data_IF_718605329546
#
_entry.id   IF_718605329546
#
_cell.length_a   1.000
_cell.length_b   1.000
_cell.length_c   1.000
_cell.angle_alpha   90.00
_cell.angle_beta   90.00
_cell.angle_gamma   90.00
#
_symmetry.space_group_name_H-M   'P 1'
#
loop_
_entity.id
_entity.type
_entity.pdbx_description
1 polymer ?
#
# COMPACT_ATOMS: atom_id res chain seq x y z
N UNK A 1 7.33 12.71 -18.29
CA UNK A 1 7.68 11.67 -17.37
C UNK A 1 6.47 10.33 -18.25
N UNK A 2 6.71 9.07 -18.48
CA UNK A 2 5.61 7.95 -18.75
C UNK A 2 6.78 7.23 -17.55
N UNK A 3 6.02 5.87 -18.20
CA UNK A 3 6.04 4.21 -17.69
C UNK A 3 6.63 4.40 -15.84
N UNK A 4 5.59 5.15 -15.15
CA UNK A 4 5.63 5.57 -13.66
C UNK A 4 5.00 4.14 -13.43
N UNK A 5 5.71 3.89 -11.95
CA UNK A 5 5.52 2.61 -11.60
C UNK A 5 5.80 2.54 -10.00
N UNK A 6 5.16 2.23 -9.40
CA UNK A 6 5.11 1.88 -7.45
C UNK A 6 5.61 0.54 -7.43
N UNK A 7 6.42 0.62 -5.99
CA UNK A 7 6.73 -0.59 -5.30
C UNK A 7 6.71 0.16 -3.85
N UNK A 8 6.41 -1.36 -3.02
CA UNK A 8 6.57 -0.80 -1.68
C UNK A 8 7.59 -2.00 -1.47
N UNK A 9 8.64 -2.21 -0.57
CA UNK A 9 9.45 -2.97 0.73
C UNK A 9 8.66 -3.97 1.29
N UNK A 10 8.78 -4.88 1.64
CA UNK A 10 7.98 -5.78 2.77
C UNK A 10 8.09 -5.18 3.78
N UNK A 11 6.68 -4.80 4.79
CA UNK A 11 6.84 -3.68 5.89
C UNK A 11 6.06 -4.73 6.88
N UNK A 12 5.84 -4.44 7.86
CA UNK A 12 5.34 -4.63 9.10
C UNK A 12 3.98 -5.65 8.94
N UNK A 13 2.86 -4.29 8.46
CA UNK A 13 1.65 -4.75 8.25
C UNK A 13 1.38 -5.42 6.91
N UNK A 14 1.97 -5.90 5.97
CA UNK A 14 2.06 -5.93 4.45
C UNK A 14 1.43 -5.63 3.69
N UNK A 15 1.58 -3.96 3.76
CA UNK A 15 0.94 -3.20 2.78
C UNK A 15 1.58 -3.26 1.47
N UNK A 16 0.49 -3.32 0.68
CA UNK A 16 1.14 -3.53 -0.93
C UNK A 16 -0.18 -2.95 -2.10
N UNK A 17 0.15 -1.88 -2.39
CA UNK A 17 -0.38 -1.30 -4.10
C UNK A 17 -1.66 -2.89 -4.24
N UNK A 18 -2.72 -2.09 -4.33
CA UNK A 18 -3.54 -3.42 -5.24
C UNK A 18 -3.97 -3.42 -6.27
N UNK A 19 -3.53 -1.85 -6.92
CA UNK A 19 -3.82 -2.35 -8.26
C UNK A 19 -2.29 -1.41 -9.01
N UNK A 20 -2.12 -1.50 -9.53
CA UNK A 20 -0.45 -0.92 -10.56
C UNK A 20 -1.02 0.73 -10.22
N UNK A 21 -0.07 1.64 -10.72
CA UNK A 21 0.15 3.08 -10.39
C UNK A 21 -0.98 3.48 -12.15
N UNK A 22 -2.03 4.08 -11.59
CA UNK A 22 -3.21 4.14 -13.38
C UNK A 22 -2.85 5.75 -13.08
N UNK A 23 -2.11 5.91 -14.53
CA UNK A 23 -1.54 7.25 -15.18
C UNK A 23 -2.21 6.84 -16.33
N UNK A 24 -3.44 8.02 -16.87
CA UNK A 24 -3.90 8.49 -18.18
C UNK A 24 -3.20 9.06 -19.05
N UNK A 25 -2.15 9.64 -18.72
CA UNK A 25 -1.35 10.35 -19.67
C UNK A 25 0.20 10.70 -19.27
N UNK A 26 1.26 10.72 -20.57
CA UNK A 26 2.67 11.23 -20.21
C UNK A 26 2.41 12.61 -19.10
N UNK A 27 3.25 12.64 -18.28
CA UNK A 27 3.38 14.05 -17.32
C UNK A 27 4.32 15.29 -18.10
N UNK A 28 3.72 16.02 -18.54
CA UNK A 28 4.44 17.71 -18.67
C UNK A 28 5.76 17.86 -18.04
N UNK A 29 5.91 18.56 -18.47
CA UNK A 29 7.11 19.67 -17.60
C UNK A 29 6.26 20.63 -16.89
N UNK A 30 6.30 21.14 -15.72
CA UNK A 30 4.92 22.09 -14.93
C UNK A 30 3.90 21.35 -14.98
N UNK A 31 3.60 20.50 -15.04
CA UNK A 31 2.40 19.31 -14.93
C UNK A 31 2.38 18.59 -13.17
N UNK A 32 0.94 18.91 -12.49
CA UNK A 32 1.02 18.54 -11.49
C UNK A 32 -0.16 17.20 -11.62
N UNK A 33 -0.26 16.25 -11.48
CA UNK A 33 -1.55 15.14 -11.33
C UNK A 33 -1.97 14.91 -10.03
N UNK A 34 -2.96 14.44 -9.51
CA UNK A 34 -3.97 13.61 -8.55
C UNK A 34 -3.81 12.32 -8.47
N UNK A 35 -2.95 10.98 -8.05
CA UNK A 35 -3.50 9.85 -7.84
C UNK A 35 -3.82 9.48 -6.66
N UNK A 36 -4.74 8.76 -6.86
CA UNK A 36 -5.32 7.93 -5.37
C UNK A 36 -4.80 6.55 -5.59
N UNK A 37 -3.69 5.86 -4.59
CA UNK A 37 -3.62 4.55 -4.93
C UNK A 37 -4.01 3.19 -3.84
N UNK A 38 -4.87 2.48 -4.47
CA UNK A 38 -5.69 1.60 -3.19
C UNK A 38 -4.48 0.82 -2.54
N UNK A 39 -4.37 0.19 -1.24
CA UNK A 39 -3.61 -0.41 -0.93
C UNK A 39 -4.64 -1.37 0.02
N UNK A 40 -3.98 -2.64 -0.01
CA UNK A 40 -4.32 -3.64 0.73
C UNK A 40 -3.33 -4.31 1.62
N UNK A 41 -3.56 -5.17 2.68
CA UNK A 41 -2.66 -5.67 3.72
C UNK A 41 -2.10 -7.38 3.70
N UNK A 42 -1.73 -7.80 2.35
CA UNK A 42 -2.08 -9.23 1.89
C UNK A 42 -0.44 -9.86 1.77
N UNK A 43 -0.11 -8.85 1.90
CA UNK A 43 1.43 -9.56 1.45
C UNK A 43 2.34 -9.76 2.72
N UNK A 44 3.36 -10.78 2.56
CA UNK A 44 4.38 -11.48 3.73
C UNK A 44 5.29 -9.85 4.11
N UNK A 45 4.84 -10.42 6.00
CA UNK A 45 5.21 -8.80 6.61
C UNK A 45 7.12 -9.51 6.52
N UNK A 46 7.47 -8.45 6.54
CA UNK A 46 8.81 -8.13 7.20
C UNK A 46 8.81 -7.46 8.31
N UNK A 47 9.37 -8.15 9.25
CA UNK A 47 9.43 -6.57 10.36
C UNK A 47 10.89 -5.83 10.45
N UNK A 48 10.36 -4.28 10.38
CA UNK A 48 11.44 -3.34 9.91
C UNK A 48 10.74 -2.36 11.31
N UNK A 49 12.03 -1.65 11.86
CA UNK A 49 12.21 -0.56 12.74
C UNK A 49 12.36 0.86 12.21
N UNK A 50 11.36 2.12 12.26
CA UNK A 50 10.34 1.84 12.93
C UNK A 50 8.54 1.19 12.60
N UNK A 51 8.20 0.46 13.46
CA UNK A 51 7.12 -0.32 13.37
C UNK A 51 5.94 0.15 12.22
N UNK A 52 6.25 1.31 12.06
CA UNK A 52 5.08 2.17 10.37
C UNK A 52 6.05 2.65 9.40
N UNK A 53 6.83 2.52 9.61
CA UNK A 53 7.97 2.83 8.01
C UNK A 53 7.72 1.77 7.52
N UNK A 54 7.45 2.11 5.91
CA UNK A 54 7.34 2.24 4.54
C UNK A 54 8.18 2.65 4.00
N UNK A 55 8.86 1.84 3.21
CA UNK A 55 10.49 2.07 2.42
C UNK A 55 9.41 2.10 0.87
N UNK A 56 9.59 3.00 -0.19
CA UNK A 56 8.56 3.00 -1.35
C UNK A 56 9.61 3.53 -2.50
N UNK A 57 9.71 2.42 -3.49
CA UNK A 57 10.67 3.00 -4.64
C UNK A 57 9.75 3.80 -5.63
N UNK A 58 9.47 4.75 -6.67
CA UNK A 58 9.08 5.02 -7.63
C UNK A 58 9.67 4.65 -8.74
N UNK A 59 9.30 4.39 -9.83
CA UNK A 59 10.09 4.12 -10.83
C UNK A 59 9.54 5.26 -11.86
N UNK A 60 10.43 5.63 -13.18
CA UNK A 60 9.70 6.79 -14.30
C UNK A 60 10.67 5.95 -15.36
N UNK A 61 10.42 6.94 -16.85
CA UNK A 61 11.27 6.67 -17.48
C UNK A 61 12.65 6.70 -17.49
N UNK A 62 12.95 7.60 -16.83
CA UNK A 62 14.60 8.19 -15.91
C UNK A 62 15.28 7.86 -15.09
N UNK A 63 14.55 7.14 -14.01
CA UNK A 63 15.35 6.42 -13.09
C UNK A 63 14.10 6.00 -11.74
N UNK A 64 14.63 5.06 -11.32
CA UNK A 64 14.48 5.06 -9.69
C UNK A 64 14.41 5.42 -8.58
N UNK A 65 13.19 6.14 -7.78
CA UNK A 65 13.68 7.12 -6.71
C UNK A 65 13.05 6.18 -5.56
N UNK A 66 13.99 6.45 -4.58
CA UNK A 66 13.38 5.76 -2.93
C UNK A 66 13.05 6.64 -2.15
N UNK A 67 11.84 6.64 -1.15
CA UNK A 67 11.82 7.12 -0.21
C UNK A 67 11.09 6.58 1.10
N UNK A 68 11.16 7.20 2.49
CA UNK A 68 10.19 6.29 2.95
C UNK A 68 9.42 7.52 3.89
N UNK A 69 7.99 6.91 3.86
CA UNK A 69 7.28 7.79 4.96
C UNK A 69 6.49 6.53 6.18
N UNK A 70 5.86 7.27 7.06
CA UNK A 70 5.53 6.91 8.17
C UNK A 70 3.81 6.97 8.14
N UNK A 71 3.22 5.25 8.34
CA UNK A 71 2.23 5.27 8.24
C UNK A 71 1.17 5.65 9.33
N UNK A 72 0.33 6.51 9.32
CA UNK A 72 -0.65 6.99 10.37
C UNK A 72 -1.35 5.13 10.93
N UNK A 73 -0.99 4.69 12.46
CA UNK A 73 -1.35 3.68 12.97
C UNK A 73 -2.76 3.55 12.86
N UNK A 74 -3.40 4.51 12.54
CA UNK A 74 -5.65 4.50 12.81
C UNK A 74 -5.62 4.07 11.43
N UNK A 75 -4.97 4.48 10.06
CA UNK A 75 -5.38 3.58 8.79
C UNK A 75 -5.37 2.09 9.03
N UNK A 76 -5.12 1.55 9.82
CA UNK A 76 -5.33 -0.11 10.03
C UNK A 76 -6.11 -0.56 11.53
N UNK A 77 -7.06 0.16 11.63
CA UNK A 77 -8.29 0.12 12.52
C UNK A 77 -9.29 -0.33 11.46
N UNK A 78 -9.77 -1.89 11.42
CA UNK A 78 -10.60 -2.32 10.54
C UNK A 78 -12.08 -1.50 11.62
N UNK A 79 -13.24 -1.09 10.52
CA UNK A 79 -14.31 -1.27 11.64
C UNK A 79 -14.70 -2.70 11.70
N UNK A 80 -15.33 -3.01 13.31
CA UNK A 80 -16.25 -4.16 13.85
C UNK A 80 -16.97 -3.73 13.22
N UNK A 81 -17.37 -4.56 12.10
CA UNK A 81 -19.06 -4.33 11.35
C UNK A 81 -19.86 -5.08 12.25
N UNK A 82 -20.82 -4.65 13.08
CA UNK A 82 -21.67 -5.53 14.06
C UNK A 82 -22.82 -6.30 13.69
N UNK A 83 -22.67 -7.56 13.14
CA UNK A 83 -23.38 -8.33 12.49
C UNK A 83 -23.14 -9.74 11.94
N UNK A 84 -21.65 -10.03 11.80
CA UNK A 84 -21.77 -11.32 10.86
C UNK A 84 -21.42 -12.27 12.35
N UNK A 85 -22.34 -13.29 12.50
CA UNK A 85 -21.81 -14.42 12.97
C UNK A 85 -20.41 -14.99 13.02
N UNK A 86 -19.27 -14.67 14.21
CA UNK A 86 -18.44 -15.91 13.49
C UNK A 86 -18.76 -17.40 13.79
N UNK A 87 -18.89 -17.72 12.72
CA UNK A 87 -19.44 -19.53 12.73
C UNK A 87 -18.56 -20.04 13.32
N UNK A 88 -19.02 -20.56 14.48
CA UNK A 88 -18.40 -21.69 15.37
C UNK A 88 -19.09 -22.58 14.48
N UNK A 89 -18.66 -22.79 13.60
CA UNK A 89 -18.78 -24.21 13.07
C UNK A 89 -17.36 -25.19 13.19
N UNK A 90 -17.67 -26.17 14.49
CA UNK A 90 -16.30 -26.34 14.65
C UNK A 90 -16.36 -26.82 16.21
N UNK A 91 -17.32 -27.22 17.19
CA UNK A 91 -16.94 -27.67 18.14
C UNK A 91 -18.24 -28.63 18.64
N UNK A 92 -17.91 -30.05 18.74
CA UNK A 92 -18.94 -31.13 19.14
C UNK A 92 -20.18 -31.79 18.40
N UNK A 93 -20.04 -33.13 17.73
CA UNK A 93 -19.78 -34.33 18.43
C UNK A 93 -18.78 -35.49 17.49
#
# INVERSE_FOLDING_TARGET
>A
MIDLAIQFNKNNFGVIPSTPLAIPTPLISNQSIDISLPLHTLDPVMKIEPLNNLQVAVKNNSDVFYFSCLIPLNMFFEDETPGLPCNMEGYSQ
#
